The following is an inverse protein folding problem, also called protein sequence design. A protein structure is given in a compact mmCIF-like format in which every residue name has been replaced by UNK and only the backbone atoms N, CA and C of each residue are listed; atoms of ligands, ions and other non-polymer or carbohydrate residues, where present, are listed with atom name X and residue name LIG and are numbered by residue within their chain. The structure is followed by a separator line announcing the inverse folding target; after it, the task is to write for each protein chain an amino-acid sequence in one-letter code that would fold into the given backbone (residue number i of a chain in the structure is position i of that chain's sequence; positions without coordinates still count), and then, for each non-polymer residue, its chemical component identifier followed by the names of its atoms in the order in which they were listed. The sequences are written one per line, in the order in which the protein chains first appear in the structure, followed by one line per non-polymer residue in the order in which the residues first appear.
data_IF_329180792416
#
_entry.id   IF_329180792416
#
_cell.length_a   1.000
_cell.length_b   1.000
_cell.length_c   1.000
_cell.angle_alpha   90.00
_cell.angle_beta   90.00
_cell.angle_gamma   90.00
#
_symmetry.space_group_name_H-M   'P 1'
#
loop_
_entity.id
_entity.type
_entity.pdbx_description
1 polymer ?
#
# COMPACT_ATOMS: atom_id res chain seq x y z
N UNK A 1 30.96 -1.70 -20.96
CA UNK A 1 30.01 -1.27 -19.93
C UNK A 1 28.30 -1.61 -20.11
N UNK A 2 27.73 -1.95 -21.27
CA UNK A 2 26.09 -2.88 -21.46
C UNK A 2 25.99 -3.71 -21.34
N UNK A 3 27.06 -4.37 -21.60
CA UNK A 3 27.05 -6.21 -21.32
C UNK A 3 26.18 -6.45 -19.95
N UNK A 4 25.99 -6.25 -18.81
CA UNK A 4 25.35 -6.55 -17.89
C UNK A 4 23.72 -6.23 -17.74
N UNK A 5 23.63 -5.43 -18.77
CA UNK A 5 22.19 -5.65 -19.36
C UNK A 5 22.03 -5.97 -20.56
N UNK A 6 23.20 -6.88 -20.92
CA UNK A 6 22.60 -7.41 -22.56
C UNK A 6 23.26 -8.92 -22.25
N UNK A 7 23.30 -9.45 -21.36
CA UNK A 7 23.06 -10.79 -20.86
C UNK A 7 22.10 -10.88 -21.29
N UNK A 8 21.53 -11.35 -22.90
CA UNK A 8 20.28 -11.88 -23.40
C UNK A 8 18.68 -11.08 -23.46
N UNK A 9 18.77 -10.32 -23.31
CA UNK A 9 17.77 -9.15 -23.21
C UNK A 9 16.49 -9.23 -21.97
N UNK A 10 16.73 -9.87 -21.39
CA UNK A 10 15.52 -10.58 -19.91
C UNK A 10 15.75 -9.34 -18.87
N UNK A 11 16.40 -8.21 -19.29
CA UNK A 11 17.02 -7.16 -17.92
C UNK A 11 15.78 -6.37 -18.21
N UNK A 12 15.02 -6.00 -19.32
CA UNK A 12 13.35 -5.15 -18.93
C UNK A 12 12.39 -6.18 -18.40
N UNK A 13 12.48 -7.11 -18.66
CA UNK A 13 11.57 -8.37 -18.33
C UNK A 13 11.74 -8.39 -16.53
N UNK A 14 12.61 -8.13 -15.91
CA UNK A 14 12.57 -8.79 -14.75
C UNK A 14 12.43 -7.72 -13.96
N UNK A 15 13.04 -6.20 -14.19
CA UNK A 15 12.77 -5.05 -13.75
C UNK A 15 11.01 -4.97 -14.04
N UNK A 16 10.27 -5.03 -15.34
CA UNK A 16 9.03 -5.02 -15.34
C UNK A 16 7.89 -6.28 -14.51
N UNK A 17 8.42 -7.25 -14.13
CA UNK A 17 8.15 -8.05 -12.76
C UNK A 17 8.29 -7.37 -11.71
N UNK A 18 9.24 -6.65 -11.41
CA UNK A 18 9.53 -5.59 -9.86
C UNK A 18 8.65 -5.15 -10.10
N UNK A 19 8.39 -3.70 -10.82
CA UNK A 19 7.74 -3.06 -11.61
C UNK A 19 6.43 -3.31 -10.68
N UNK A 20 5.73 -4.49 -11.42
CA UNK A 20 4.59 -5.17 -11.64
C UNK A 20 4.29 -5.55 -9.70
N UNK A 21 5.09 -6.38 -9.47
CA UNK A 21 5.04 -6.72 -8.06
C UNK A 21 5.09 -5.04 -7.25
N UNK A 22 5.41 -4.65 -7.25
CA UNK A 22 5.46 -2.72 -6.17
C UNK A 22 4.41 -2.35 -6.30
N UNK A 23 3.84 -1.99 -7.78
CA UNK A 23 2.40 -1.70 -8.20
C UNK A 23 1.13 -2.57 -7.32
N UNK A 24 1.54 -4.27 -7.09
CA UNK A 24 0.54 -4.63 -6.56
C UNK A 24 0.43 -4.57 -5.44
N UNK A 25 1.63 -4.53 -4.71
CA UNK A 25 1.86 -4.04 -3.50
C UNK A 25 1.76 -2.67 -2.68
N UNK A 26 2.17 -1.92 -3.49
CA UNK A 26 1.13 -0.75 -3.16
C UNK A 26 -0.33 -0.26 -3.08
N UNK A 27 -1.13 -1.28 -4.32
CA UNK A 27 -2.16 -1.00 -4.26
C UNK A 27 -2.84 -1.38 -3.23
N UNK A 28 -2.51 -3.04 -2.53
CA UNK A 28 -2.36 -3.48 -1.32
C UNK A 28 -2.09 -2.69 -0.54
N UNK A 29 -1.18 -2.08 -0.11
CA UNK A 29 -1.42 -1.04 1.31
C UNK A 29 -1.86 0.19 1.22
N UNK A 30 -2.40 0.70 0.04
CA UNK A 30 -3.12 1.88 -0.03
C UNK A 30 -4.77 1.88 0.29
N UNK A 31 -4.61 -0.05 -0.15
CA UNK A 31 -6.40 -0.14 0.27
C UNK A 31 -6.52 -0.83 1.75
N UNK A 32 -5.34 -1.14 2.70
CA UNK A 32 -5.42 -1.26 3.76
C UNK A 32 -5.28 -0.17 4.51
N UNK A 33 -4.66 0.85 3.80
CA UNK A 33 -4.50 2.43 4.13
C UNK A 33 -5.59 3.06 4.44
N UNK A 34 -6.47 2.72 3.68
CA UNK A 34 -7.82 3.77 3.01
C UNK A 34 -8.97 2.94 3.81
N UNK A 35 -9.36 1.47 3.99
CA UNK A 35 -9.66 0.59 5.04
C UNK A 35 -9.61 1.19 6.32
N UNK A 36 -8.78 1.37 6.67
CA UNK A 36 -7.68 1.94 8.08
C UNK A 36 -8.49 2.99 8.46
N UNK A 37 -8.06 4.55 7.84
CA UNK A 37 -8.78 5.47 7.84
C UNK A 37 -10.45 5.67 7.59
N UNK A 38 -11.46 4.79 7.38
CA UNK A 38 -12.36 4.89 7.47
C UNK A 38 -12.98 4.66 8.20
N UNK A 39 -12.52 3.34 8.92
CA UNK A 39 -12.53 2.77 11.15
C UNK A 39 -12.24 3.25 11.69
N UNK A 40 -11.20 4.37 11.80
CA UNK A 40 -11.09 5.42 12.84
C UNK A 40 -11.77 6.72 12.72
N UNK A 41 -11.96 7.36 11.80
CA UNK A 41 -13.57 8.36 11.86
C UNK A 41 -14.43 8.13 12.19
N UNK A 42 -14.82 6.96 12.58
CA UNK A 42 -16.06 6.16 13.10
C UNK A 42 -15.94 6.06 14.99
N UNK A 43 -14.96 5.90 15.06
CA UNK A 43 -14.39 5.69 16.62
C UNK A 43 -14.31 7.38 17.62
N UNK A 44 -14.17 8.35 16.95
CA UNK A 44 -14.46 10.17 16.82
C UNK A 44 -15.86 10.60 17.64
N UNK A 45 -16.31 9.92 17.05
CA UNK A 45 -18.36 10.28 17.41
C UNK A 45 -18.87 9.06 18.38
N UNK A 46 -18.27 8.62 19.23
CA UNK A 46 -18.64 7.60 19.82
C UNK A 46 -17.94 8.10 21.57
N UNK A 47 -16.80 8.45 21.89
CA UNK A 47 -16.15 8.60 23.12
C UNK A 47 -16.78 10.16 23.84
N UNK A 48 -17.70 11.19 23.32
CA UNK A 48 -17.82 12.44 23.73
C UNK A 48 -19.12 12.25 24.98
N UNK A 49 -19.91 10.73 25.01
CA UNK A 49 -21.33 10.82 25.75
C UNK A 49 -21.31 9.80 27.04
N UNK A 50 -19.99 9.47 27.19
CA UNK A 50 -20.58 8.18 28.47
C UNK A 50 -19.82 8.78 29.86
N UNK A 51 -19.06 10.61 29.65
CA UNK A 51 -19.04 10.85 30.86
C UNK A 51 -19.32 11.94 31.80
N UNK A 52 -20.98 12.12 31.56
CA UNK A 52 -21.16 13.04 31.94
C UNK A 52 -22.39 12.42 32.82
N UNK A 53 -22.70 10.95 33.11
CA UNK A 53 -24.09 10.56 33.95
C UNK A 53 -23.20 9.60 34.89
N UNK A 54 -22.01 9.65 35.69
CA UNK A 54 -22.27 8.96 37.04
C UNK A 54 -21.74 9.56 37.95
#
# INVERSE_FOLDING_TARGET
MTEFFHMGGYAPYVWSAYGLAFVILLANLIQAVFCRRRIIKRIDTRDGRERTTR
#
